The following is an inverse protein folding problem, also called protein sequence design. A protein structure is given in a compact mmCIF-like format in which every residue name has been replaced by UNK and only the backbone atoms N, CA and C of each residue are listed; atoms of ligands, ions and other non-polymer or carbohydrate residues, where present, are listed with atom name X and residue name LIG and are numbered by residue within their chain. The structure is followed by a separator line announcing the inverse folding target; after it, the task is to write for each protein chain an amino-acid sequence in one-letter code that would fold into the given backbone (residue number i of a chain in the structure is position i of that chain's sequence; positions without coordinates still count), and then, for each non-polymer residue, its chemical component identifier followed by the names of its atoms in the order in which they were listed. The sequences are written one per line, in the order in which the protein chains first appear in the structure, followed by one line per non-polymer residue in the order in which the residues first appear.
data_IF_170729322274
#
_entry.id   IF_170729322274
#
_cell.length_a   1.000
_cell.length_b   1.000
_cell.length_c   1.000
_cell.angle_alpha   90.00
_cell.angle_beta   90.00
_cell.angle_gamma   90.00
#
_symmetry.space_group_name_H-M   'P 1'
#
loop_
_entity.id
_entity.type
_entity.pdbx_description
1 polymer ?
#
# COMPACT_ATOMS: atom_id res chain seq x y z
N UNK A 1 -6.05 8.55 10.18
CA UNK A 1 -5.51 8.58 9.95
C UNK A 1 -5.91 8.93 9.58
N UNK A 2 -5.97 9.06 9.29
CA UNK A 2 -6.13 9.50 8.53
C UNK A 2 -6.89 10.11 7.96
N UNK A 3 -6.77 10.15 7.89
CA UNK A 3 -7.19 10.16 7.26
C UNK A 3 -6.80 10.53 6.18
N UNK A 4 -7.13 10.50 5.77
CA UNK A 4 -6.62 10.13 4.74
C UNK A 4 -6.58 10.87 4.47
N UNK A 5 -6.06 11.19 4.21
CA UNK A 5 -5.69 11.74 3.89
C UNK A 5 -6.17 11.90 2.28
N UNK A 6 -6.53 11.81 1.85
CA UNK A 6 -6.51 12.60 0.73
C UNK A 6 -6.56 14.14 0.85
N UNK A 7 -5.35 14.51 0.71
CA UNK A 7 -4.90 16.08 0.51
C UNK A 7 -5.26 16.86 -0.34
N UNK A 8 -6.09 17.76 0.06
CA UNK A 8 -6.79 18.65 -1.27
C UNK A 8 -5.45 19.23 -2.20
N UNK A 9 -4.21 19.72 -1.81
CA UNK A 9 -3.45 20.15 -1.78
C UNK A 9 -2.81 19.26 -3.49
N UNK A 10 -2.82 18.18 -3.28
CA UNK A 10 -1.81 17.46 -3.53
C UNK A 10 -2.98 16.73 -5.25
N UNK A 11 -3.87 17.50 -5.31
CA UNK A 11 -4.58 16.78 -6.79
C UNK A 11 -4.76 18.29 -7.48
N UNK A 12 -4.95 18.28 -9.01
CA UNK A 12 -5.50 19.10 -10.13
C UNK A 12 -6.62 19.12 -9.96
N UNK A 13 -7.44 20.27 -9.58
CA UNK A 13 -8.69 19.77 -9.80
C UNK A 13 -9.55 19.43 -11.06
N UNK A 14 -8.82 19.85 -12.32
CA UNK A 14 -9.06 19.40 -13.60
C UNK A 14 -9.03 18.41 -14.02
N UNK A 15 -8.55 17.12 -13.42
CA UNK A 15 -8.23 16.24 -13.84
C UNK A 15 -9.12 14.94 -12.97
N UNK A 16 -9.23 15.49 -11.66
CA UNK A 16 -10.17 14.68 -11.35
C UNK A 16 -9.36 13.60 -10.28
N UNK A 17 -8.11 13.33 -10.29
CA UNK A 17 -7.11 12.67 -9.97
C UNK A 17 -6.88 13.03 -8.18
N UNK A 18 -6.79 12.46 -7.47
CA UNK A 18 -6.50 12.59 -5.80
C UNK A 18 -5.44 11.65 -5.81
N UNK A 19 -3.83 12.32 -5.55
CA UNK A 19 -2.61 11.70 -5.17
C UNK A 19 -2.52 11.02 -3.25
N UNK A 20 -1.77 10.30 -3.33
CA UNK A 20 -1.91 9.51 -2.17
C UNK A 20 -0.67 9.98 -1.11
N UNK A 21 -0.47 10.95 -0.55
CA UNK A 21 0.36 11.15 0.26
C UNK A 21 0.64 10.52 1.30
N UNK A 22 0.73 9.58 1.84
CA UNK A 22 1.04 9.01 3.05
C UNK A 22 2.69 8.75 3.66
N UNK A 23 2.99 8.65 4.94
CA UNK A 23 4.22 8.35 5.23
C UNK A 23 5.00 7.85 4.76
N UNK A 24 6.32 7.26 4.35
CA UNK A 24 7.23 6.48 4.06
C UNK A 24 7.24 5.31 5.12
N UNK A 25 6.91 4.20 5.03
CA UNK A 25 7.36 2.96 6.11
C UNK A 25 7.79 1.84 5.86
N UNK A 26 8.54 0.92 6.32
CA UNK A 26 9.68 0.39 6.46
C UNK A 26 8.67 -1.13 5.21
N UNK A 27 7.29 -1.53 6.18
CA UNK A 27 6.47 -2.26 5.60
C UNK A 27 5.34 -1.84 5.41
N UNK A 28 4.24 -2.49 4.56
CA UNK A 28 3.28 -1.78 3.42
C UNK A 28 2.25 -2.68 3.30
N UNK A 29 0.88 -2.67 3.86
CA UNK A 29 0.35 -3.51 3.56
C UNK A 29 -1.07 -3.31 2.93
N UNK A 30 -1.03 -3.61 1.46
CA UNK A 30 -1.68 -3.29 0.25
C UNK A 30 -2.52 -4.24 0.34
N UNK A 31 -4.45 -3.85 0.95
CA UNK A 31 -5.35 -4.87 0.80
C UNK A 31 -6.31 -4.55 0.53
N UNK A 32 -7.42 -5.22 -0.13
CA UNK A 32 -8.74 -5.25 -0.75
C UNK A 32 -9.73 -5.07 0.94
N UNK A 33 -9.64 -5.60 2.14
CA UNK A 33 -10.05 -6.11 3.05
C UNK A 33 -9.89 -4.90 4.23
N UNK A 34 -11.07 -4.00 4.35
CA UNK A 34 -10.78 -2.55 5.64
C UNK A 34 -10.68 -3.59 7.19
N UNK A 35 -11.12 -4.64 6.90
CA UNK A 35 -11.28 -5.33 8.17
C UNK A 35 -9.75 -5.66 8.64
N UNK A 36 -8.86 -5.89 7.64
CA UNK A 36 -7.27 -5.91 7.44
C UNK A 36 -7.01 -4.87 8.24
N UNK A 37 -7.14 -3.39 7.70
CA UNK A 37 -6.60 -2.74 8.02
C UNK A 37 -6.39 -2.01 9.48
N UNK A 38 -8.25 -2.47 9.94
CA UNK A 38 -8.80 -1.74 10.92
C UNK A 38 -7.85 -2.78 12.19
N UNK A 39 -7.62 -4.08 11.85
CA UNK A 39 -6.77 -5.09 12.63
C UNK A 39 -5.53 -4.65 12.74
N UNK A 40 -4.92 -4.07 11.52
CA UNK A 40 -3.47 -3.14 11.59
C UNK A 40 -3.45 -2.12 12.63
N UNK A 41 -4.50 -1.46 12.46
CA UNK A 41 -4.44 0.23 12.97
C UNK A 41 -4.57 -0.40 14.90
N UNK A 42 -5.57 -1.49 15.38
CA UNK A 42 -5.35 -1.64 16.53
C UNK A 42 -4.21 -2.25 17.16
N UNK A 43 -3.33 -3.26 16.37
CA UNK A 43 -2.36 -4.06 16.05
C UNK A 43 -1.13 -2.52 17.03
N UNK A 44 -1.60 -2.12 16.29
CA UNK A 44 -0.18 -0.64 16.09
C UNK A 44 -0.63 0.12 17.25
N UNK A 45 -1.80 0.46 17.64
CA UNK A 45 -2.34 0.97 18.81
C UNK A 45 -1.78 0.23 20.39
N UNK A 46 -1.15 -1.12 20.11
CA UNK A 46 -0.80 -1.45 20.99
C UNK A 46 0.46 -2.01 20.86
N UNK A 47 0.91 -1.85 19.88
CA UNK A 47 2.75 -2.39 19.87
C UNK A 47 2.82 -1.45 18.70
N UNK A 48 3.10 0.10 18.67
CA UNK A 48 3.58 0.99 17.90
C UNK A 48 4.72 0.55 16.67
N UNK A 49 5.58 -0.29 17.12
CA UNK A 49 6.81 -0.73 16.42
C UNK A 49 6.81 -2.01 16.86
N UNK A 50 6.18 -2.83 15.71
CA UNK A 50 5.92 -4.24 16.21
C UNK A 50 7.22 -4.76 15.08
N UNK A 51 7.84 -4.09 14.33
CA UNK A 51 8.97 -4.58 13.38
C UNK A 51 10.32 -4.21 14.00
N UNK A 52 10.30 -3.77 15.59
CA UNK A 52 11.82 -3.39 15.83
C UNK A 52 11.68 -2.06 15.97
N UNK A 53 12.44 -1.25 16.56
CA UNK A 53 12.71 0.57 17.08
C UNK A 53 13.28 0.88 15.31
N UNK A 54 12.90 1.88 14.82
CA UNK A 54 13.32 2.41 13.63
C UNK A 54 12.59 1.47 12.67
N UNK A 55 11.58 0.83 12.76
CA UNK A 55 11.18 0.46 11.57
C UNK A 55 9.46 0.43 11.67
N UNK A 56 8.69 1.21 11.20
CA UNK A 56 7.64 0.93 10.71
C UNK A 56 6.62 0.27 9.74
N UNK A 57 5.32 0.50 9.84
CA UNK A 57 4.29 -0.64 9.49
C UNK A 57 3.03 0.31 9.04
N UNK A 58 3.08 0.57 8.31
CA UNK A 58 1.68 1.75 7.24
C UNK A 58 1.09 0.28 6.37
N UNK A 59 -0.22 0.58 6.43
CA UNK A 59 -1.08 0.03 5.38
C UNK A 59 -2.05 0.96 4.32
N UNK A 60 -2.69 0.68 3.61
CA UNK A 60 -3.64 1.45 2.41
C UNK A 60 -4.29 0.26 1.98
N UNK A 61 -6.00 0.60 1.82
CA UNK A 61 -6.63 -0.26 0.90
C UNK A 61 -6.41 -0.24 -0.41
N UNK A 62 -6.38 -0.82 -1.21
CA UNK A 62 -5.79 -1.18 -2.52
C UNK A 62 -6.92 -0.16 -3.59
N UNK A 63 -7.97 0.22 -3.19
CA UNK A 63 -8.99 0.65 -4.04
C UNK A 63 -8.52 2.32 -4.16
N UNK A 64 -7.21 2.95 -3.51
CA UNK A 64 -7.21 3.82 -3.44
C UNK A 64 -6.33 3.82 -4.30
N UNK A 65 -6.00 3.02 -5.00
CA UNK A 65 -4.33 2.25 -6.22
C UNK A 65 -5.14 2.78 -7.33
N UNK A 66 -6.48 2.10 -7.79
CA UNK A 66 -6.75 2.02 -9.00
C UNK A 66 -6.99 2.45 -10.06
N UNK A 67 -6.17 4.17 -9.82
CA UNK A 67 -5.68 4.81 -10.67
C UNK A 67 -4.63 4.53 -11.39
N UNK A 68 -3.98 4.40 -12.48
CA UNK A 68 -2.35 4.07 -12.56
C UNK A 68 -1.78 5.51 -12.59
N UNK A 69 -2.06 6.45 -12.39
CA UNK A 69 -1.47 7.75 -12.37
C UNK A 69 -0.86 7.81 -10.84
N UNK A 70 -2.40 7.59 -10.14
CA UNK A 70 -2.31 7.55 -8.44
C UNK A 70 -1.37 6.53 -8.21
N UNK A 71 -1.09 5.30 -8.88
CA UNK A 71 -0.51 4.10 -8.33
C UNK A 71 1.29 4.66 -8.89
N UNK A 72 1.64 4.61 -9.75
CA UNK A 72 2.80 4.99 -9.92
C UNK A 72 3.44 6.04 -9.55
N UNK A 73 2.63 7.45 -8.63
CA UNK A 73 3.34 8.00 -7.62
C UNK A 73 3.64 7.71 -6.04
N UNK A 74 2.51 6.85 -5.65
CA UNK A 74 2.67 5.99 -4.63
C UNK A 74 3.73 4.91 -4.57
N UNK A 75 3.91 4.29 -5.61
CA UNK A 75 4.82 3.70 -6.18
C UNK A 75 6.65 4.37 -5.59
N UNK A 76 6.21 5.49 -6.20
CA UNK A 76 7.48 6.66 -6.32
C UNK A 76 7.73 7.29 -5.13
N UNK A 77 6.89 7.42 -4.61
CA UNK A 77 7.34 8.29 -3.33
C UNK A 77 6.98 7.61 -1.95
N UNK A 78 5.46 7.25 -1.50
CA UNK A 78 5.62 6.54 -0.59
C UNK A 78 6.61 5.22 -0.23
N UNK A 79 6.69 4.26 -1.53
CA UNK A 79 7.52 2.97 -1.46
C UNK A 79 9.17 3.41 -1.45
N UNK A 80 8.70 4.45 -1.73
CA UNK A 80 10.57 4.56 -1.97
C UNK A 80 11.41 4.21 -0.95
N UNK A 81 11.34 3.97 -0.15
CA UNK A 81 12.25 3.65 1.32
C UNK A 81 11.66 2.08 1.89
N UNK A 82 10.65 1.93 1.32
CA UNK A 82 9.73 0.78 1.72
C UNK A 82 10.87 -0.29 1.32
N UNK A 83 10.85 -1.62 2.72
CA UNK A 83 11.50 -2.55 2.36
C UNK A 83 10.78 -3.92 2.00
N UNK A 84 9.48 -4.23 2.20
CA UNK A 84 8.81 -5.14 2.32
C UNK A 84 7.07 -4.37 1.86
N UNK A 85 6.64 -5.23 0.69
CA UNK A 85 5.44 -4.63 0.48
C UNK A 85 4.23 -6.14 0.62
N UNK A 86 3.35 -5.94 1.28
CA UNK A 86 2.61 -7.40 1.23
C UNK A 86 1.48 -6.74 0.82
N UNK A 87 0.75 -7.30 -0.27
CA UNK A 87 -0.75 -7.33 -1.21
C UNK A 87 -2.06 -8.65 -1.13
N UNK A 88 -2.18 -7.98 -0.20
CA UNK A 88 -3.31 -9.04 0.28
C UNK A 88 -4.76 -8.88 -0.57
N UNK A 89 -4.96 -9.79 -1.58
CA UNK A 89 -6.43 -9.73 -2.84
C UNK A 89 -7.19 -10.48 -2.38
N UNK A 90 -8.52 -10.38 -2.28
CA UNK A 90 -9.66 -10.84 -2.54
C UNK A 90 -10.42 -10.69 -3.58
N UNK A 91 -10.74 -11.43 -4.10
CA UNK A 91 -11.03 -11.33 -5.79
C UNK A 91 -10.45 -12.29 -6.58
N UNK A 92 -8.95 -12.55 -6.22
CA UNK A 92 -8.15 -12.40 -7.48
C UNK A 92 -7.24 -11.71 -7.91
N UNK A 93 -6.37 -12.17 -9.04
CA UNK A 93 -5.13 -11.26 -9.49
C UNK A 93 -5.02 -10.25 -10.15
N UNK A 94 -6.36 -10.56 -11.07
CA UNK A 94 -6.63 -9.88 -12.55
C UNK A 94 -7.28 -8.16 -11.76
N UNK A 95 -8.13 -8.48 -10.56
CA UNK A 95 -8.32 -7.02 -9.96
C UNK A 95 -7.76 -6.06 -9.63
N UNK A 96 -6.08 -6.69 -10.04
CA UNK A 96 -5.26 -5.32 -9.44
C UNK A 96 -3.53 -5.86 -10.80
N UNK A 97 -3.85 -6.34 -11.46
CA UNK A 97 -3.02 -7.13 -12.28
C UNK A 97 -1.71 -5.86 -13.05
N UNK A 98 -2.61 -5.06 -13.24
CA UNK A 98 -1.02 -3.67 -13.71
C UNK A 98 -0.56 -3.29 -12.14
N UNK A 99 -1.32 -2.94 -11.13
CA UNK A 99 -0.48 -2.76 -10.00
C UNK A 99 0.41 -4.17 -9.39
N UNK A 100 0.11 -4.98 -9.31
CA UNK A 100 1.32 -6.18 -9.50
C UNK A 100 2.45 -6.38 -10.37
N UNK A 101 2.45 -5.62 -11.11
CA UNK A 101 3.29 -5.48 -12.19
C UNK A 101 4.19 -4.15 -12.14
N UNK A 102 3.55 -3.52 -11.65
CA UNK A 102 4.45 -2.49 -11.41
C UNK A 102 5.12 -2.71 -10.06
N UNK A 103 4.52 -3.33 -8.62
CA UNK A 103 5.15 -3.56 -7.89
C UNK A 103 6.19 -4.92 -7.59
N UNK A 104 6.11 -5.26 -8.65
CA UNK A 104 7.23 -6.01 -9.28
C UNK A 104 8.50 -5.73 -9.40
N UNK A 105 8.19 -4.49 -10.44
CA UNK A 105 9.18 -3.72 -10.88
C UNK A 105 9.92 -3.10 -9.57
N UNK A 106 9.17 -2.84 -8.84
CA UNK A 106 9.38 -1.46 -7.29
C UNK A 106 10.56 -2.95 -7.05
N UNK A 107 10.11 -3.90 -6.21
CA UNK A 107 11.03 -4.81 -5.96
C UNK A 107 12.25 -5.49 -6.57
N UNK A 108 12.18 -5.54 -7.96
CA UNK A 108 13.48 -6.09 -8.52
C UNK A 108 14.14 -4.68 -8.84
N UNK A 109 13.70 -3.78 -8.25
CA UNK A 109 14.92 -2.77 -8.57
C UNK A 109 16.00 -2.39 -7.41
N UNK A 110 15.44 -3.09 -6.21
CA UNK A 110 16.59 -3.00 -5.47
C UNK A 110 16.75 -4.40 -4.75
N UNK A 111 18.04 -5.32 -4.39
CA UNK A 111 17.88 -5.99 -3.99
C UNK A 111 17.65 -6.42 -2.34
N UNK A 112 17.30 -5.41 -1.52
CA UNK A 112 17.13 -5.66 -0.14
C UNK A 112 15.26 -5.45 -0.07
N UNK A 113 14.44 -5.22 -1.23
CA UNK A 113 13.05 -5.31 -1.08
C UNK A 113 12.39 -6.49 -1.44
N UNK A 114 10.93 -6.45 -0.88
CA UNK A 114 10.45 -8.41 -1.20
C UNK A 114 9.09 -7.56 -0.95
N UNK A 115 8.51 -8.38 -2.06
CA UNK A 115 6.70 -8.15 -2.47
C UNK A 115 6.57 -9.92 -2.10
N UNK A 116 5.34 -9.87 -1.29
CA UNK A 116 4.95 -10.91 -0.62
C UNK A 116 3.16 -10.71 -1.28
N UNK A 117 2.55 -11.50 -2.40
CA UNK A 117 1.34 -11.39 -2.91
C UNK A 117 -0.06 -12.39 -2.34
N UNK A 118 -0.78 -11.88 -1.88
CA UNK A 118 -1.62 -13.36 -0.74
C UNK A 118 -2.45 -13.07 -1.28
N UNK A 119 -3.53 -14.27 -2.03
CA UNK A 119 -4.60 -14.26 -2.72
C UNK A 119 -5.33 -15.04 -1.18
N UNK A 120 -6.70 -14.47 -1.12
CA UNK A 120 -7.97 -14.72 0.11
C UNK A 120 -8.78 -15.15 -0.68
N UNK A 121 -9.15 -15.50 -1.79
CA UNK A 121 -10.75 -16.38 -2.28
C UNK A 121 -10.64 -17.60 -1.88
N UNK A 122 -11.88 -18.15 -1.34
CA UNK A 122 -12.41 -19.63 -0.43
C UNK A 122 -11.92 -20.52 -1.60
N UNK A 123 -11.40 -20.06 -3.21
CA UNK A 123 -10.58 -21.21 -4.19
C UNK A 123 -9.21 -21.39 -3.62
N UNK A 124 -8.69 -20.03 -2.86
CA UNK A 124 -7.53 -20.75 -2.82
C UNK A 124 -7.14 -21.91 -1.48
#
# INVERSE_FOLDING_TARGET
MHRLAAVPGSSSPGDGVLFIEQPAATAVLLTSADTDLTALAGQLDRDPSPLGPGRSLGGLNLAALQHPAVLDHYIRTSLAQSELVIVRLLGGRGHFSYGLEQLKGWAEARPERQLMVLSGTAEE
#
